data_IF_271600958605
#
_entry.id   IF_271600958605
#
_cell.length_a   1.000
_cell.length_b   1.000
_cell.length_c   1.000
_cell.angle_alpha   90.00
_cell.angle_beta   90.00
_cell.angle_gamma   90.00
#
_symmetry.space_group_name_H-M   'P 1'
#
loop_
_entity.id
_entity.type
_entity.pdbx_description
1 polymer ?
#
# COMPACT_ATOMS: atom_id res chain seq x y z
N UNK A 1 -42.52 -45.93 -65.51
CA UNK A 1 -42.19 -44.96 -66.58
C UNK A 1 -41.70 -43.75 -65.74
N UNK A 2 -40.50 -43.56 -66.01
CA UNK A 2 -40.01 -42.60 -66.88
C UNK A 2 -39.05 -41.31 -65.85
N UNK A 3 -37.90 -41.12 -65.48
CA UNK A 3 -36.86 -40.74 -65.81
C UNK A 3 -36.78 -39.38 -66.08
N UNK A 4 -36.22 -38.43 -66.20
CA UNK A 4 -34.89 -37.77 -65.72
C UNK A 4 -34.31 -36.13 -64.93
N UNK A 5 -33.28 -36.29 -64.43
CA UNK A 5 -32.84 -34.82 -64.49
C UNK A 5 -31.70 -34.70 -63.49
N UNK A 6 -30.48 -35.18 -64.05
CA UNK A 6 -28.75 -35.31 -63.75
C UNK A 6 -28.56 -34.13 -64.54
N UNK A 7 -27.58 -33.28 -63.82
CA UNK A 7 -26.30 -33.14 -64.58
C UNK A 7 -25.55 -31.91 -62.90
N UNK A 8 -24.36 -32.71 -62.75
CA UNK A 8 -22.80 -33.09 -62.72
C UNK A 8 -22.12 -31.83 -62.42
N UNK A 9 -21.17 -31.46 -61.53
CA UNK A 9 -20.34 -31.25 -62.16
C UNK A 9 -19.07 -31.29 -60.36
N UNK A 10 -17.90 -31.33 -60.82
CA UNK A 10 -16.88 -32.38 -60.15
C UNK A 10 -16.04 -32.67 -58.55
N UNK A 11 -16.08 -33.95 -58.41
CA UNK A 11 -14.68 -34.01 -57.50
C UNK A 11 -13.57 -33.08 -57.85
N UNK A 12 -12.98 -32.60 -56.90
CA UNK A 12 -11.25 -32.47 -56.76
C UNK A 12 -10.65 -33.29 -55.61
N UNK A 13 -9.46 -33.90 -55.18
CA UNK A 13 -8.53 -34.59 -54.88
C UNK A 13 -8.42 -33.79 -53.50
N UNK A 14 -8.07 -34.04 -52.42
CA UNK A 14 -7.88 -33.59 -51.55
C UNK A 14 -5.70 -33.10 -51.00
N UNK A 15 -5.72 -31.93 -50.38
CA UNK A 15 -4.20 -32.42 -50.08
C UNK A 15 -4.07 -31.64 -48.46
N UNK A 16 -3.27 -32.31 -47.67
CA UNK A 16 -2.77 -32.22 -46.30
C UNK A 16 -2.61 -30.82 -46.18
N UNK A 17 -3.28 -29.98 -44.70
CA UNK A 17 -2.65 -29.03 -44.13
C UNK A 17 -2.82 -29.45 -42.73
N UNK A 18 -1.19 -29.39 -42.48
CA UNK A 18 -1.03 -29.66 -41.32
C UNK A 18 -1.20 -28.26 -40.79
N UNK A 19 -2.08 -28.78 -39.19
CA UNK A 19 -2.44 -27.79 -38.47
C UNK A 19 -1.81 -28.44 -37.12
N UNK A 20 -0.23 -27.58 -36.70
CA UNK A 20 0.32 -27.75 -35.64
C UNK A 20 -0.92 -27.00 -34.59
N UNK A 21 -1.27 -27.83 -33.65
CA UNK A 21 -1.88 -27.68 -32.32
C UNK A 21 -1.01 -27.05 -31.79
N UNK A 22 -1.33 -25.66 -31.28
CA UNK A 22 -0.15 -25.03 -30.61
C UNK A 22 -1.36 -25.32 -29.53
N UNK A 23 -0.57 -26.08 -28.02
CA UNK A 23 -0.46 -26.53 -26.75
C UNK A 23 0.08 -25.24 -26.13
N UNK A 24 -1.25 -24.40 -25.86
CA UNK A 24 -1.31 -24.01 -24.90
C UNK A 24 -0.68 -24.34 -23.49
N UNK A 25 0.13 -24.74 -22.83
CA UNK A 25 0.97 -25.02 -21.50
C UNK A 25 0.34 -23.32 -21.02
N UNK A 26 -0.56 -23.66 -20.15
CA UNK A 26 -0.83 -22.93 -18.91
C UNK A 26 0.35 -22.75 -18.25
N UNK A 27 0.41 -21.50 -18.66
CA UNK A 27 1.47 -20.93 -17.52
C UNK A 27 1.16 -20.82 -15.91
N UNK A 28 1.75 -22.07 -15.22
CA UNK A 28 1.46 -22.07 -13.62
C UNK A 28 2.06 -20.59 -13.07
N UNK A 29 1.10 -19.75 -12.83
CA UNK A 29 1.54 -18.49 -12.41
C UNK A 29 1.95 -19.14 -10.93
N UNK A 30 3.55 -18.90 -11.09
CA UNK A 30 3.92 -19.49 -9.50
C UNK A 30 3.46 -18.33 -8.78
N UNK A 31 2.98 -18.22 -7.66
CA UNK A 31 2.77 -17.42 -6.81
C UNK A 31 3.79 -17.36 -5.73
N UNK A 32 3.86 -15.93 -5.78
CA UNK A 32 5.27 -15.45 -5.13
C UNK A 32 5.23 -16.10 -3.31
N UNK A 33 5.89 -16.69 -3.22
CA UNK A 33 6.03 -16.73 -1.41
C UNK A 33 6.25 -15.67 -0.86
N UNK A 34 5.77 -15.53 0.39
CA UNK A 34 6.12 -14.21 1.20
C UNK A 34 7.46 -14.00 1.19
N UNK A 35 8.24 -14.82 1.30
CA UNK A 35 9.55 -14.13 1.26
C UNK A 35 10.06 -13.61 0.10
N UNK A 36 9.95 -13.71 -1.31
CA UNK A 36 9.92 -13.40 -2.52
C UNK A 36 9.34 -12.25 -2.48
N UNK A 37 8.23 -11.70 -2.09
CA UNK A 37 7.17 -10.66 -2.20
C UNK A 37 7.87 -9.61 -0.86
N UNK A 38 8.14 -9.88 0.02
CA UNK A 38 9.57 -8.64 0.84
C UNK A 38 10.26 -8.42 0.19
N UNK A 39 11.49 -9.38 -0.46
CA UNK A 39 12.53 -8.89 -0.97
C UNK A 39 11.93 -8.24 -2.10
N UNK A 40 11.20 -8.13 -3.27
CA UNK A 40 10.42 -6.80 -3.77
C UNK A 40 10.30 -6.60 -3.49
N UNK A 41 9.86 -6.28 -1.91
CA UNK A 41 9.11 -4.61 -1.50
C UNK A 41 10.66 -3.97 -1.04
N UNK A 42 11.74 -4.94 -0.65
CA UNK A 42 12.88 -4.09 -0.26
C UNK A 42 13.35 -3.70 -1.59
N UNK A 43 13.37 -4.28 -2.71
CA UNK A 43 14.22 -3.84 -3.49
C UNK A 43 14.03 -2.14 -3.86
N UNK A 44 12.51 -2.37 -4.22
CA UNK A 44 11.31 -0.87 -4.83
C UNK A 44 12.38 0.07 -3.96
N UNK A 45 12.25 0.00 -2.51
CA UNK A 45 12.85 1.20 -1.91
C UNK A 45 14.30 1.30 -2.28
N UNK A 46 15.34 0.13 -2.84
CA UNK A 46 16.75 0.25 -3.17
C UNK A 46 17.08 0.07 -4.49
N UNK A 47 16.27 0.34 -5.18
CA UNK A 47 16.71 0.08 -6.95
C UNK A 47 16.95 1.89 -7.62
N UNK A 48 17.05 2.74 -7.14
CA UNK A 48 17.28 4.17 -7.20
C UNK A 48 16.38 4.76 -7.87
N UNK A 49 14.91 3.98 -7.89
CA UNK A 49 13.74 4.32 -8.89
C UNK A 49 12.53 5.36 -7.57
N UNK A 50 12.25 6.23 -8.23
CA UNK A 50 10.87 6.70 -6.75
C UNK A 50 9.92 5.69 -7.11
N UNK A 51 9.96 4.82 -5.85
CA UNK A 51 8.35 4.16 -5.68
C UNK A 51 7.29 4.77 -5.60
N UNK A 52 6.57 5.32 -6.04
CA UNK A 52 5.11 5.67 -6.10
C UNK A 52 3.75 4.94 -5.55
N UNK A 53 3.68 5.21 -4.36
CA UNK A 53 2.77 3.92 -3.42
C UNK A 53 1.45 4.32 -3.04
N UNK A 54 0.30 4.44 -3.51
CA UNK A 54 -1.06 5.28 -3.28
C UNK A 54 -1.57 3.77 -2.45
N UNK A 55 -2.03 4.69 -1.17
CA UNK A 55 -2.53 4.02 0.20
C UNK A 55 -3.72 3.51 -0.49
N UNK A 56 -4.46 2.16 -0.34
CA UNK A 56 -5.88 1.49 0.09
C UNK A 56 -6.27 1.42 1.44
N UNK A 57 -7.65 1.49 1.75
CA UNK A 57 -8.18 0.91 2.34
C UNK A 57 -9.32 -0.69 2.55
N UNK A 58 -9.13 -1.05 1.12
CA UNK A 58 -10.07 -1.76 1.22
C UNK A 58 -9.79 -3.01 -0.33
N UNK A 59 -10.28 -4.35 -0.13
CA UNK A 59 -9.30 -5.29 -0.73
C UNK A 59 -9.67 -4.58 -2.59
N UNK A 60 -10.71 -4.13 -2.80
CA UNK A 60 -10.99 -3.68 -4.19
C UNK A 60 -9.82 -2.53 -4.82
N UNK A 61 -9.46 -1.76 -3.84
CA UNK A 61 -8.43 -0.61 -4.26
C UNK A 61 -7.12 -1.31 -4.66
N UNK A 62 -6.80 -2.25 -3.65
CA UNK A 62 -5.46 -2.70 -3.68
C UNK A 62 -5.42 -3.71 -4.95
N UNK A 63 -6.82 -4.45 -5.76
CA UNK A 63 -6.91 -4.67 -7.02
C UNK A 63 -6.89 -3.69 -8.00
N UNK A 64 -7.28 -2.50 -8.01
CA UNK A 64 -7.47 -1.42 -9.27
C UNK A 64 -5.66 -0.97 -9.39
N UNK A 65 -5.21 -0.86 -8.00
CA UNK A 65 -3.70 -0.28 -8.14
C UNK A 65 -3.29 -1.44 -8.61
N UNK A 66 -2.99 -3.29 -8.32
CA UNK A 66 -2.37 -3.89 -8.95
C UNK A 66 -2.59 -4.22 -10.69
N UNK A 67 -4.14 -4.10 -10.97
CA UNK A 67 -4.23 -4.17 -12.31
C UNK A 67 -3.95 -2.62 -13.15
N UNK A 68 -3.61 -1.55 -12.33
CA UNK A 68 -3.28 -0.55 -12.73
C UNK A 68 -1.45 -0.58 -13.40
N UNK A 69 -0.87 -1.92 -12.41
CA UNK A 69 1.19 -1.99 -12.74
C UNK A 69 1.19 -1.51 -11.32
N UNK A 70 0.73 -0.99 -10.10
CA UNK A 70 1.65 -0.73 -9.23
C UNK A 70 2.30 -1.61 -8.54
N UNK A 71 3.52 -1.67 -8.52
CA UNK A 71 4.71 -2.60 -7.86
C UNK A 71 4.25 -3.45 -6.52
N UNK A 72 3.55 -2.46 -5.75
CA UNK A 72 3.12 -2.75 -4.41
C UNK A 72 2.33 -2.36 -4.03
N UNK A 73 1.55 -2.58 -3.11
CA UNK A 73 0.10 -1.80 -2.13
C UNK A 73 0.47 -0.88 -0.55
N UNK A 74 0.18 -0.18 -0.56
CA UNK A 74 0.33 0.20 1.28
C UNK A 74 -1.15 0.12 1.65
N UNK A 75 -0.97 0.10 2.82
CA UNK A 75 -2.74 0.34 3.45
C UNK A 75 -2.89 1.82 4.55
N UNK A 76 -3.41 2.49 4.57
CA UNK A 76 -3.54 3.30 5.70
C UNK A 76 -4.58 3.57 6.62
N UNK A 77 -4.00 3.34 7.80
CA UNK A 77 -5.05 3.41 9.06
C UNK A 77 -6.03 4.28 8.95
N UNK A 78 -5.56 5.43 8.89
CA UNK A 78 -6.40 6.63 8.91
C UNK A 78 -7.97 6.01 8.04
N UNK A 79 -7.18 5.57 6.78
CA UNK A 79 -8.81 5.18 6.19
C UNK A 79 -9.40 4.10 6.17
N UNK A 80 -8.71 2.81 6.61
CA UNK A 80 -9.45 2.18 7.46
C UNK A 80 -10.45 2.35 8.74
N UNK A 81 -10.16 2.89 9.35
CA UNK A 81 -10.70 3.59 11.00
C UNK A 81 -11.91 4.45 10.11
N UNK A 82 -12.12 5.07 9.11
CA UNK A 82 -13.07 6.10 8.67
C UNK A 82 -13.66 5.47 8.22
N UNK A 83 -13.34 4.72 7.53
CA UNK A 83 -14.52 3.21 6.21
C UNK A 83 -15.37 2.66 7.50
N UNK A 84 -14.62 2.47 8.44
CA UNK A 84 -15.73 2.01 9.65
C UNK A 84 -16.09 2.69 10.52
N UNK A 85 -16.09 3.90 10.30
CA UNK A 85 -16.79 4.92 11.31
C UNK A 85 -15.78 5.29 12.27
N UNK A 86 -14.85 5.05 12.74
CA UNK A 86 -13.89 5.69 13.72
C UNK A 86 -12.99 6.34 13.35
N UNK A 87 -12.67 7.32 14.53
CA UNK A 87 -11.63 7.91 14.40
C UNK A 87 -10.00 7.27 14.01
N UNK A 88 -8.92 8.40 13.43
CA UNK A 88 -7.72 7.36 13.19
C UNK A 88 -7.08 7.35 15.06
N UNK A 89 -6.57 6.30 15.11
CA UNK A 89 -5.35 6.48 16.37
C UNK A 89 -6.03 5.57 17.07
N UNK A 90 -5.76 4.44 16.82
CA UNK A 90 -6.32 2.97 17.00
C UNK A 90 -7.48 2.39 18.06
N UNK A 91 -8.23 3.69 17.74
CA UNK A 91 -9.79 3.28 17.91
C UNK A 91 -10.28 2.13 17.62
N UNK A 92 -9.90 1.39 16.27
CA UNK A 92 -10.53 0.43 16.23
C UNK A 92 -9.42 -0.96 16.73
N UNK A 93 -9.96 -2.11 16.90
CA UNK A 93 -9.40 -3.42 17.59
C UNK A 93 -8.35 -3.45 16.85
N UNK A 94 -6.89 -3.86 17.31
CA UNK A 94 -5.83 -4.75 16.19
C UNK A 94 -6.34 -5.87 15.47
N UNK A 95 -7.37 -6.43 15.97
CA UNK A 95 -8.04 -7.57 15.26
C UNK A 95 -8.79 -7.38 14.43
N UNK A 96 -9.54 -6.41 14.24
CA UNK A 96 -10.35 -5.74 13.26
C UNK A 96 -8.89 -5.17 11.88
N UNK A 97 -8.10 -4.14 12.35
CA UNK A 97 -7.49 -3.90 11.61
C UNK A 97 -6.68 -4.76 10.44
N UNK A 98 -5.97 -5.80 11.59
CA UNK A 98 -5.34 -6.94 10.96
C UNK A 98 -6.01 -7.79 9.67
N UNK A 99 -7.39 -8.12 10.59
CA UNK A 99 -8.02 -8.71 9.44
C UNK A 99 -9.02 -8.54 8.05
N UNK A 100 -9.08 -6.81 8.18
CA UNK A 100 -8.95 -5.89 6.89
C UNK A 100 -7.21 -6.04 5.96
N UNK A 101 -6.40 -6.05 6.69
CA UNK A 101 -4.78 -6.43 6.05
C UNK A 101 -4.84 -7.10 5.17
N UNK A 102 -5.15 -8.65 5.87
CA UNK A 102 -5.27 -9.95 5.37
C UNK A 102 -6.38 -10.47 4.85
N UNK A 103 -7.31 -9.63 4.21
CA UNK A 103 -8.74 -9.52 2.95
C UNK A 103 -7.91 -8.72 2.27
N UNK A 104 -6.82 -7.87 2.07
CA UNK A 104 -6.48 -7.11 0.96
C UNK A 104 -4.92 -7.98 0.77
N UNK A 105 -4.26 -8.20 1.54
CA UNK A 105 -2.88 -9.40 1.13
C UNK A 105 -3.50 -10.43 -0.01
N UNK A 106 -4.53 -11.13 0.86
CA UNK A 106 -4.98 -12.38 0.25
C UNK A 106 -5.38 -12.17 -1.05
N UNK A 107 -5.79 -10.80 -1.61
CA UNK A 107 -6.38 -10.71 -2.96
C UNK A 107 -5.91 -10.45 -4.03
N UNK A 108 -3.87 -9.79 -3.77
CA UNK A 108 -2.76 -9.41 -4.92
C UNK A 108 -1.86 -10.39 -4.78
N UNK A 109 -1.22 -10.20 -5.79
CA UNK A 109 -0.03 -10.78 -5.92
C UNK A 109 1.21 -9.99 -5.52
N UNK A 110 0.98 -8.90 -5.62
CA UNK A 110 1.99 -7.66 -5.32
C UNK A 110 2.54 -7.49 -3.89
N UNK A 111 3.38 -7.38 -3.28
CA UNK A 111 3.74 -7.01 -1.86
C UNK A 111 2.39 -5.98 -1.45
N UNK A 112 2.57 -6.72 -0.06
CA UNK A 112 1.46 -4.95 0.63
C UNK A 112 2.37 -4.96 1.93
N UNK A 113 2.27 -3.44 2.15
CA UNK A 113 2.74 -2.77 3.49
C UNK A 113 1.47 -2.44 4.25
N UNK A 114 2.03 -2.66 5.31
CA UNK A 114 1.20 -2.40 6.34
C UNK A 114 0.96 -0.62 7.26
N UNK A 115 0.01 -0.06 7.74
CA UNK A 115 0.05 0.78 8.33
C UNK A 115 -0.65 -0.05 9.72
N UNK A 116 0.17 0.18 11.00
CA UNK A 116 -0.33 -0.65 11.93
C UNK A 116 -0.19 0.27 13.18
N UNK A 117 -0.07 1.27 12.77
CA UNK A 117 0.27 2.77 13.78
C UNK A 117 1.30 2.76 14.61
N UNK A 118 1.24 2.77 15.88
CA UNK A 118 2.14 2.72 16.99
C UNK A 118 2.07 1.05 16.67
N UNK A 119 1.40 0.07 16.48
CA UNK A 119 1.68 -1.24 17.11
C UNK A 119 1.03 -1.76 17.26
N UNK A 120 -0.28 -1.26 17.60
CA UNK A 120 -1.53 -1.85 18.76
C UNK A 120 -0.93 -2.27 20.12
N UNK A 121 -0.19 -1.45 20.56
CA UNK A 121 0.78 -2.63 22.13
C UNK A 121 1.48 -1.66 22.56
N UNK A 122 1.34 -1.91 24.21
CA UNK A 122 1.70 -0.50 24.98
C UNK A 122 3.19 -1.42 25.62
N UNK A 123 3.16 -3.01 25.57
CA UNK A 123 4.59 -3.20 25.78
C UNK A 123 5.66 -4.37 24.46
N UNK A 124 6.67 -4.57 24.56
CA UNK A 124 6.53 -5.35 23.68
C UNK A 124 6.68 -6.71 23.45
N UNK A 125 6.54 -7.52 24.79
CA UNK A 125 5.16 -8.61 24.25
C UNK A 125 3.92 -8.64 23.77
N UNK A 126 3.61 -7.95 23.53
CA UNK A 126 2.16 -7.19 22.94
C UNK A 126 2.49 -7.05 21.44
N UNK A 127 3.58 -6.12 20.82
CA UNK A 127 3.98 -5.78 19.98
C UNK A 127 4.49 -6.93 19.29
N UNK A 128 4.71 -7.87 19.98
CA UNK A 128 5.87 -9.33 19.41
C UNK A 128 4.13 -9.85 18.66
N UNK A 129 3.13 -9.71 19.56
CA UNK A 129 1.66 -10.71 19.05
C UNK A 129 1.26 -9.45 17.99
N UNK A 130 1.50 -8.77 17.84
CA UNK A 130 0.80 -7.49 16.83
C UNK A 130 2.10 -8.16 15.62
N UNK A 131 3.44 -8.15 15.45
CA UNK A 131 4.39 -8.27 14.29
C UNK A 131 3.73 -10.10 13.69
N UNK A 132 3.38 -10.78 14.96
CA UNK A 132 2.80 -12.61 14.66
C UNK A 132 1.95 -11.88 13.46
N UNK A 133 0.67 -11.29 13.90
CA UNK A 133 -0.46 -11.37 13.19
C UNK A 133 -0.21 -10.42 12.20
N UNK A 134 0.72 -9.60 11.94
CA UNK A 134 1.21 -8.75 10.40
C UNK A 134 1.59 -10.08 10.04
N UNK A 135 2.77 -10.86 9.66
CA UNK A 135 3.27 -11.56 9.12
C UNK A 135 2.52 -12.86 9.08
N UNK A 136 1.13 -12.92 9.34
CA UNK A 136 0.56 -14.32 9.34
C UNK A 136 -1.00 -13.18 8.21
N UNK A 137 -1.20 -12.72 8.10
CA UNK A 137 -1.57 -11.84 7.23
C UNK A 137 -1.21 -12.07 6.03
N UNK A 138 -0.20 -12.20 5.89
CA UNK A 138 0.78 -12.00 4.27
C UNK A 138 1.15 -10.28 3.94
N UNK A 139 1.34 -10.10 4.90
CA UNK A 139 1.65 -8.57 5.07
C UNK A 139 3.32 -8.31 4.43
N UNK A 140 4.26 -7.94 3.73
CA UNK A 140 5.42 -7.97 4.02
C UNK A 140 6.30 -6.67 4.32
N UNK A 141 5.56 -5.70 4.51
CA UNK A 141 6.06 -4.24 4.95
C UNK A 141 5.36 -4.12 6.23
N UNK A 142 5.79 -3.46 6.45
CA UNK A 142 4.89 -1.72 8.11
C UNK A 142 5.62 -0.63 7.97
N UNK A 143 4.49 0.37 8.32
CA UNK A 143 4.47 1.69 8.60
C UNK A 143 4.35 1.26 10.36
N UNK A 144 5.42 1.35 10.75
CA UNK A 144 5.16 1.81 12.39
C UNK A 144 5.97 3.07 13.25
N UNK A 145 4.93 3.51 13.87
CA UNK A 145 5.20 5.16 14.26
C UNK A 145 5.73 5.38 15.61
N UNK A 146 6.08 6.62 16.66
CA UNK A 146 6.69 7.19 17.27
C UNK A 146 5.75 7.75 18.34
N UNK A 147 4.48 8.50 17.63
CA UNK A 147 3.52 9.21 18.46
C UNK A 147 2.77 8.51 19.30
N UNK A 148 2.33 8.99 20.50
CA UNK A 148 1.84 9.25 21.78
C UNK A 148 0.73 10.33 21.69
N UNK A 149 -0.36 9.33 20.77
CA UNK A 149 -1.69 10.07 20.61
C UNK A 149 -2.50 11.18 22.15
N UNK A 150 -2.15 10.16 23.05
CA UNK A 150 -2.73 10.45 24.47
C UNK A 150 -1.67 12.45 24.93
N UNK A 151 -0.82 12.11 24.89
CA UNK A 151 0.04 13.50 25.18
C UNK A 151 0.78 14.19 24.28
N UNK A 152 0.42 13.95 22.69
CA UNK A 152 1.34 14.79 22.12
C UNK A 152 2.10 14.99 21.77
N UNK A 153 2.79 13.96 21.83
CA UNK A 153 4.38 13.58 22.38
C UNK A 153 4.72 12.73 21.61
N UNK A 154 5.80 12.39 21.37
CA UNK A 154 6.78 11.05 20.54
C UNK A 154 7.25 10.36 21.68
N UNK A 155 7.64 9.12 21.70
CA UNK A 155 8.26 8.09 22.38
C UNK A 155 9.62 8.58 22.35
N UNK A 156 10.44 7.87 23.14
CA UNK A 156 11.92 8.45 23.49
C UNK A 156 12.32 7.41 22.37
N UNK A 157 13.70 7.67 21.67
CA UNK A 157 14.49 7.04 20.88
C UNK A 157 14.42 5.76 21.02
N UNK A 158 14.98 5.40 22.09
CA UNK A 158 15.21 4.35 22.58
C UNK A 158 14.38 3.15 22.46
N UNK A 159 12.99 3.96 22.96
CA UNK A 159 11.78 3.14 23.12
C UNK A 159 11.25 2.64 21.61
N UNK A 160 11.06 3.68 20.77
CA UNK A 160 10.88 2.94 19.37
C UNK A 160 11.71 2.38 18.86
N UNK A 161 13.44 2.22 18.94
CA UNK A 161 14.41 1.75 18.30
C UNK A 161 13.89 0.17 19.13
N UNK A 162 13.94 -0.57 20.38
CA UNK A 162 13.42 -1.31 20.93
C UNK A 162 11.91 -1.96 20.20
N UNK A 163 11.34 -1.36 19.78
CA UNK A 163 9.78 -1.74 19.06
C UNK A 163 10.44 -2.10 17.56
N UNK A 164 10.67 -1.20 16.90
CA UNK A 164 11.82 -1.27 15.71
C UNK A 164 12.46 -2.87 15.60
N UNK A 165 13.43 -2.96 16.57
CA UNK A 165 14.54 -4.05 16.63
C UNK A 165 13.01 -5.72 17.29
N UNK A 166 12.31 -5.40 17.44
CA UNK A 166 11.65 -6.47 17.88
C UNK A 166 10.79 -7.02 16.65
N UNK A 167 10.57 -6.49 15.70
CA UNK A 167 10.03 -6.41 14.33
C UNK A 167 10.54 -7.10 13.93
N UNK A 168 12.00 -6.39 13.75
CA UNK A 168 13.11 -6.91 13.12
C UNK A 168 13.12 -8.45 13.10
N UNK A 169 13.15 -8.92 14.63
CA UNK A 169 13.87 -10.33 14.97
C UNK A 169 12.94 -10.85 14.71
N UNK A 170 11.54 -10.69 15.31
CA UNK A 170 10.21 -11.57 14.64
C UNK A 170 10.35 -11.94 13.27
N UNK A 171 10.33 -11.04 12.22
CA UNK A 171 10.29 -11.60 11.04
C UNK A 171 11.02 -12.28 10.55
N UNK A 172 12.64 -11.97 11.19
CA UNK A 172 13.68 -13.26 10.79
C UNK A 172 13.36 -14.38 10.93
N UNK A 173 12.91 -14.50 12.52
CA UNK A 173 12.82 -15.89 12.71
C UNK A 173 11.43 -16.67 12.52
N UNK A 174 10.31 -15.89 11.67
CA UNK A 174 9.86 -16.60 10.33
C UNK A 174 10.36 -16.90 8.87
N UNK A 175 11.17 -16.66 8.61
CA UNK A 175 12.19 -16.39 7.70
C UNK A 175 11.79 -15.21 6.30
N UNK A 176 11.12 -13.94 6.82
CA UNK A 176 10.65 -13.20 6.12
C UNK A 176 11.60 -11.78 6.14
N UNK A 177 12.44 -11.19 5.71
CA UNK A 177 12.66 -9.65 5.62
C UNK A 177 11.68 -8.76 5.56
N UNK A 178 11.14 -8.54 7.32
CA UNK A 178 9.30 -7.76 6.75
C UNK A 178 10.04 -5.95 6.70
N UNK A 179 9.84 -5.51 5.78
CA UNK A 179 10.45 -4.30 5.89
C UNK A 179 9.53 -3.29 6.20
N UNK A 180 10.43 -2.75 7.36
CA UNK A 180 10.50 -1.06 8.23
C UNK A 180 10.46 -0.36 7.72
N UNK A 181 9.24 0.15 7.54
CA UNK A 181 9.03 2.12 7.10
C UNK A 181 8.60 2.81 8.34
N UNK A 182 9.65 3.05 9.32
CA UNK A 182 9.98 3.46 10.25
C UNK A 182 9.26 5.28 10.20
N UNK A 183 8.29 5.24 10.57
CA UNK A 183 7.28 6.52 10.97
C UNK A 183 7.80 7.55 12.09
N UNK A 184 8.33 8.38 12.02
CA UNK A 184 8.81 10.04 12.73
C UNK A 184 7.06 11.08 12.86
N UNK A 185 6.67 11.21 14.18
CA UNK A 185 5.87 12.35 14.02
C UNK A 185 6.18 13.76 14.78
N UNK A 186 7.62 13.89 14.19
CA UNK A 186 8.60 15.10 14.97
C UNK A 186 7.62 16.18 14.06
N UNK A 187 7.30 16.11 12.79
CA UNK A 187 7.15 17.54 12.03
C UNK A 187 5.22 17.38 12.37
N UNK A 188 4.69 16.79 13.05
CA UNK A 188 3.26 17.01 13.57
C UNK A 188 2.96 16.80 15.20
N UNK A 189 4.06 16.46 16.04
CA UNK A 189 3.79 16.67 16.91
C UNK A 189 4.42 17.89 17.75
N UNK A 190 3.27 18.50 18.62
CA UNK A 190 2.67 19.72 19.42
C UNK A 190 4.45 20.03 20.26
N UNK A 191 5.48 18.68 20.56
CA UNK A 191 6.56 19.09 21.45
C UNK A 191 7.59 19.73 21.15
N UNK A 192 7.24 20.30 19.47
CA UNK A 192 8.31 21.02 18.76
C UNK A 192 7.70 22.21 18.33
N UNK A 193 8.39 22.99 18.72
CA UNK A 193 7.82 24.43 18.18
C UNK A 193 8.42 25.48 17.17
N UNK A 194 9.66 24.94 16.57
CA UNK A 194 10.09 25.29 15.57
C UNK A 194 9.93 24.11 14.54
N UNK A 195 10.26 24.45 13.32
CA UNK A 195 10.34 23.49 11.96
C UNK A 195 12.31 22.99 12.00
N UNK A 196 13.06 23.80 12.76
CA UNK A 196 14.27 23.60 12.98
C UNK A 196 14.34 22.48 14.16
N UNK A 197 13.56 22.38 15.26
CA UNK A 197 13.42 21.57 16.09
C UNK A 197 13.20 19.85 15.57
N UNK A 198 11.83 20.20 14.94
CA UNK A 198 11.36 18.89 14.36
C UNK A 198 12.22 18.23 13.40
N UNK A 199 13.17 18.66 12.60
CA UNK A 199 14.23 18.96 11.96
C UNK A 199 15.37 18.35 12.61
N UNK A 200 15.71 18.48 13.25
CA UNK A 200 17.05 17.87 14.85
C UNK A 200 16.36 16.40 15.38
N UNK A 201 14.99 16.10 15.26
CA UNK A 201 14.74 15.68 15.40
C UNK A 201 14.45 14.47 14.55
N UNK A 202 13.71 14.82 13.50
CA UNK A 202 13.93 13.61 12.45
C UNK A 202 15.23 13.41 12.05
N UNK A 203 16.08 13.97 12.20
CA UNK A 203 17.72 13.71 11.53
C UNK A 203 18.02 12.44 12.74
N UNK A 204 17.91 12.92 13.88
CA UNK A 204 18.47 11.69 15.01
C UNK A 204 17.69 10.68 15.13
N UNK A 205 16.34 10.92 15.12
CA UNK A 205 15.59 9.26 14.89
C UNK A 205 15.86 8.49 13.43
N UNK A 206 15.95 9.19 12.42
CA UNK A 206 16.36 8.56 11.13
C UNK A 206 17.76 7.64 11.29
N UNK A 207 18.64 8.23 12.31
CA UNK A 207 20.13 7.55 12.70
C UNK A 207 19.52 6.18 13.18
N UNK A 208 19.04 6.57 14.61
CA UNK A 208 18.71 5.21 15.49
C UNK A 208 17.96 4.44 14.58
N UNK A 209 16.95 4.68 14.44
CA UNK A 209 15.50 3.45 13.72
C UNK A 209 16.54 3.03 12.15
N UNK A 210 17.06 3.16 11.68
CA UNK A 210 18.01 2.60 10.55
C UNK A 210 18.98 1.66 11.67
N UNK A 211 19.74 2.11 12.52
CA UNK A 211 20.82 1.06 13.68
C UNK A 211 19.61 0.36 14.15
N UNK A 212 18.49 0.27 14.52
CA UNK A 212 16.98 -0.58 14.72
C UNK A 212 16.72 -1.49 14.14
N UNK A 213 17.18 -1.03 12.59
CA UNK A 213 16.38 -2.29 11.45
C UNK A 213 15.49 -1.87 10.81
N UNK A 214 15.38 -0.43 10.93
CA UNK A 214 14.39 0.29 9.79
C UNK A 214 14.84 0.22 8.71
N UNK A 215 14.14 0.10 6.91
CA UNK A 215 14.56 -0.39 5.59
C UNK A 215 14.35 1.37 5.29
N UNK A 216 13.42 2.30 5.47
CA UNK A 216 13.09 3.07 5.32
C UNK A 216 12.35 4.22 6.23
N UNK A 217 12.78 5.29 6.17
CA UNK A 217 12.24 7.08 7.10
C UNK A 217 11.43 7.30 6.96
N UNK A 218 10.32 7.75 7.37
CA UNK A 218 9.10 8.22 7.46
C UNK A 218 8.79 9.50 8.00
N UNK A 219 9.13 10.75 7.56
CA UNK A 219 8.92 11.94 8.90
C UNK A 219 7.48 12.25 7.88
N UNK A 220 6.20 12.53 8.46
CA UNK A 220 5.30 13.20 8.47
C UNK A 220 5.42 14.42 8.67
N UNK A 221 4.65 15.00 7.86
CA UNK A 221 4.17 16.31 7.45
C UNK A 221 5.40 17.56 6.83
N UNK A 222 6.61 17.22 6.48
CA UNK A 222 6.87 17.99 5.33
C UNK A 222 6.92 17.21 4.38
N UNK A 223 6.28 18.22 3.27
CA UNK A 223 6.24 17.98 1.83
C UNK A 223 7.10 18.71 1.01
N UNK A 224 7.09 19.52 1.32
CA UNK A 224 7.71 21.21 0.69
C UNK A 224 8.90 20.68 -0.24
N UNK A 225 9.49 21.39 -1.10
CA UNK A 225 11.14 21.10 -2.10
C UNK A 225 12.12 20.97 -1.24
N UNK A 226 12.23 22.25 -0.17
CA UNK A 226 13.00 22.87 0.58
C UNK A 226 13.41 22.00 1.61
N UNK A 227 12.18 21.45 2.31
CA UNK A 227 12.41 20.93 3.58
C UNK A 227 12.51 19.22 3.19
N UNK A 228 11.93 19.13 2.34
CA UNK A 228 12.62 17.94 1.36
C UNK A 228 14.11 17.81 1.22
N UNK A 229 14.69 18.23 0.32
CA UNK A 229 16.47 18.91 0.00
C UNK A 229 17.10 18.54 1.57
N UNK A 230 16.66 19.37 2.44
CA UNK A 230 17.11 19.63 3.36
C UNK A 230 17.00 18.31 4.34
N UNK A 231 15.93 16.90 4.42
CA UNK A 231 15.67 16.10 5.12
C UNK A 231 16.95 15.03 4.39
N UNK A 232 16.71 15.21 2.85
CA UNK A 232 17.76 14.28 1.88
C UNK A 232 19.17 14.72 2.13
N UNK A 233 19.56 15.71 2.30
CA UNK A 233 21.27 15.47 2.47
C UNK A 233 21.64 15.24 3.77
N UNK A 234 20.82 15.06 4.75
CA UNK A 234 20.86 14.92 6.34
C UNK A 234 21.02 13.36 6.87
N UNK A 235 19.77 12.61 5.49
CA UNK A 235 19.27 11.39 6.59
C UNK A 235 20.01 10.47 4.98
N UNK A 236 20.51 9.31 5.09
CA UNK A 236 21.10 8.69 4.25
C UNK A 236 20.18 7.30 4.08
N UNK A 237 19.38 7.02 4.63
CA UNK A 237 18.61 5.86 4.65
C UNK A 237 17.42 6.08 3.39
N UNK A 238 16.98 5.20 3.29
CA UNK A 238 15.65 5.17 2.56
C UNK A 238 14.47 6.49 2.47
N UNK A 239 13.87 7.51 1.95
CA UNK A 239 12.76 8.09 3.01
C UNK A 239 11.75 7.91 2.18
N UNK A 240 10.65 7.51 2.64
CA UNK A 240 8.78 8.17 2.29
C UNK A 240 8.98 9.48 2.27
N UNK A 241 8.15 9.89 2.11
CA UNK A 241 7.38 11.22 1.90
C UNK A 241 5.63 11.23 1.97
N UNK A 242 5.11 11.93 2.40
CA UNK A 242 3.54 12.00 2.69
C UNK A 242 3.39 13.15 1.41
N UNK A 243 2.75 12.25 0.22
CA UNK A 243 2.50 13.74 -0.66
C UNK A 243 0.90 14.40 -0.73
N UNK A 244 1.07 15.75 -0.02
CA UNK A 244 -0.30 16.52 -0.02
C UNK A 244 -0.25 17.15 -1.51
N UNK A 245 -1.61 17.79 -1.71
CA UNK A 245 -1.45 19.19 -2.70
C UNK A 245 -0.35 19.80 -2.72
N UNK A 246 -0.11 20.36 -1.36
CA UNK A 246 1.10 21.43 -1.59
C UNK A 246 2.17 20.92 -1.60
N UNK A 247 2.47 19.18 -1.75
CA UNK A 247 4.00 19.21 -2.13
C UNK A 247 5.01 19.32 -3.01
N UNK A 248 6.08 19.17 -2.97
CA UNK A 248 6.71 19.28 -4.59
C UNK A 248 6.41 17.88 -5.70
N UNK A 249 6.56 18.78 -6.47
CA UNK A 249 6.35 17.82 -7.88
C UNK A 249 7.02 16.55 -7.83
N UNK A 250 5.78 15.42 -8.16
CA UNK A 250 6.94 13.74 -8.08
C UNK A 250 8.65 13.80 -9.26
N UNK A 251 8.67 14.35 -10.09
CA UNK A 251 9.71 14.69 -11.33
C UNK A 251 10.90 15.28 -9.78
N UNK A 252 10.63 17.12 -8.87
CA UNK A 252 11.52 17.01 -8.10
C UNK A 252 11.74 16.22 -7.14
N UNK A 253 10.23 15.40 -6.60
CA UNK A 253 10.79 13.92 -5.61
C UNK A 253 12.56 12.89 -6.12
N UNK A 254 12.08 13.32 -7.41
CA UNK A 254 12.75 11.90 -8.13
C UNK A 254 14.68 12.44 -8.11
N UNK A 255 14.36 14.13 -8.19
CA UNK A 255 15.62 14.59 -8.74
C UNK A 255 16.33 15.02 -7.52
N UNK A 256 15.56 14.97 -5.97
CA UNK A 256 16.27 15.03 -4.71
C UNK A 256 16.54 13.61 -4.66
N UNK A 257 16.20 12.41 -4.71
CA UNK A 257 16.36 10.98 -4.42
C UNK A 257 15.75 11.04 -3.47
N UNK A 258 14.38 10.94 -3.47
CA UNK A 258 13.03 10.34 -2.10
C UNK A 258 13.03 8.91 -2.95
N UNK A 259 12.73 7.95 -2.09
CA UNK A 259 12.77 6.57 -2.18
C UNK A 259 11.76 6.17 -3.02
N UNK A 260 10.39 6.79 -2.18
CA UNK A 260 9.36 6.45 -1.68
C UNK A 260 8.17 7.67 -1.74
N UNK A 261 7.11 7.64 -1.97
CA UNK A 261 5.89 8.85 -1.95
C UNK A 261 4.96 7.75 -1.23
N UNK A 262 3.95 8.56 -0.21
CA UNK A 262 2.93 7.46 0.23
C UNK A 262 1.79 8.52 0.33
N UNK A 263 0.28 8.43 0.23
CA UNK A 263 -0.66 9.17 0.04
C UNK A 263 -1.75 9.03 1.10
N UNK A 264 -1.66 8.96 1.83
CA UNK A 264 -2.07 8.66 3.36
C UNK A 264 -3.77 8.00 2.77
N UNK A 265 -4.57 9.10 3.83
CA UNK A 265 -5.87 8.90 3.60
C UNK A 265 -6.27 9.80 2.45
N UNK A 266 -5.43 10.32 1.63
CA UNK A 266 -5.92 10.99 0.94
C UNK A 266 -6.83 10.63 -0.06
N UNK A 267 -6.55 9.45 -0.85
CA UNK A 267 -7.85 8.71 -1.95
C UNK A 267 -8.99 8.36 -1.26
N UNK A 268 -9.23 8.05 -0.02
CA UNK A 268 -10.25 7.62 0.81
C UNK A 268 -11.03 9.04 1.09
N UNK A 269 -10.37 10.37 1.86
CA UNK A 269 -10.79 11.48 1.47
C UNK A 269 -11.57 11.71 0.20
N UNK A 270 -10.70 11.69 -1.16
CA UNK A 270 -10.78 12.36 -2.32
C UNK A 270 -12.63 11.32 -2.57
N UNK A 271 -12.61 10.19 -2.50
CA UNK A 271 -13.37 8.96 -2.83
C UNK A 271 -15.10 9.33 -2.01
N UNK A 272 -14.54 9.65 -0.45
CA UNK A 272 -15.87 9.92 0.25
C UNK A 272 -16.28 11.99 -0.13
N UNK A 273 -14.99 12.31 -0.39
CA UNK A 273 -16.17 13.69 -1.37
C UNK A 273 -17.03 13.80 -2.31
N UNK A 274 -16.51 12.86 -3.26
CA UNK A 274 -17.61 12.11 -4.56
C UNK A 274 -18.82 11.95 -4.12
N UNK A 275 -18.61 10.50 -2.91
CA UNK A 275 -19.87 10.06 -2.70
C UNK A 275 -21.17 10.76 -1.69
N UNK A 276 -20.09 12.00 -0.87
CA UNK A 276 -20.76 13.09 -0.60
C UNK A 276 -21.86 13.92 -1.49
N UNK A 277 -20.79 14.24 -2.43
CA UNK A 277 -21.38 15.12 -3.16
C UNK A 277 -22.91 14.41 -4.82
N UNK A 278 -22.51 13.30 -4.51
CA UNK A 278 -23.60 11.98 -5.28
C UNK A 278 -24.98 12.51 -4.11
N UNK A 279 -24.48 12.51 -3.24
CA UNK A 279 -25.96 12.20 -1.97
C UNK A 279 -26.20 13.33 -2.07
N UNK A 280 -25.65 14.47 -2.08
CA UNK A 280 -26.00 16.21 -2.18
C UNK A 280 -26.84 16.30 -3.12
N UNK A 281 -26.64 15.68 -4.53
CA UNK A 281 -27.51 16.26 -5.36
C UNK A 281 -28.36 15.26 -6.12
N UNK A 282 -28.77 13.70 -5.38
CA UNK A 282 -29.86 13.29 -5.19
C UNK A 282 -30.90 13.98 -4.16
N UNK A 283 -30.40 14.31 -2.82
CA UNK A 283 -31.24 15.38 -2.34
C UNK A 283 -31.92 16.86 -2.56
N UNK A 284 -31.16 17.38 -2.85
CA UNK A 284 -31.22 18.66 -3.64
C UNK A 284 -32.22 19.32 -5.38
N UNK A 285 -31.66 18.49 -5.66
CA UNK A 285 -32.55 18.39 -7.11
C UNK A 285 -32.88 16.89 -7.74
N UNK A 286 -32.94 15.87 -7.48
CA UNK A 286 -33.14 14.30 -7.67
C UNK A 286 -32.40 14.16 -8.81
N UNK A 287 -31.13 14.82 -8.74
CA UNK A 287 -30.10 14.63 -10.39
C UNK A 287 -29.19 13.34 -9.71
N UNK A 288 -29.24 12.63 -10.86
CA UNK A 288 -28.54 11.41 -10.67
C UNK A 288 -27.68 11.41 -11.72
N UNK A 289 -27.11 12.49 -12.72
CA UNK A 289 -26.39 12.60 -13.95
C UNK A 289 -24.97 11.95 -13.23
N UNK A 290 -24.90 12.01 -12.24
CA UNK A 290 -23.18 11.20 -11.43
C UNK A 290 -23.29 9.54 -12.11
N UNK A 291 -24.41 8.84 -12.09
CA UNK A 291 -23.86 7.76 -12.45
C UNK A 291 -24.13 7.46 -13.72
N UNK A 292 -23.79 8.55 -14.97
CA UNK A 292 -23.27 8.68 -16.40
C UNK A 292 -21.70 8.23 -16.70
N UNK A 293 -20.97 8.35 -15.39
CA UNK A 293 -19.85 8.01 -15.39
C UNK A 293 -19.27 6.50 -14.40
N UNK A 294 -20.32 6.03 -13.90
CA UNK A 294 -20.24 4.54 -13.02
C UNK A 294 -19.89 3.69 -13.45
N UNK A 295 -18.64 3.16 -13.00
CA UNK A 295 -18.53 1.76 -13.12
C UNK A 295 -19.36 0.56 -13.53
N UNK A 296 -19.43 -0.23 -14.82
CA UNK A 296 -20.50 -0.89 -14.84
C UNK A 296 -20.05 -2.02 -13.96
N UNK A 297 -20.77 -3.38 -14.05
CA UNK A 297 -20.80 -4.69 -13.18
C UNK A 297 -19.61 -5.01 -14.26
N UNK A 298 -19.09 -5.15 -15.59
CA UNK A 298 -18.50 -5.93 -16.18
C UNK A 298 -17.29 -5.28 -15.63
N UNK A 299 -17.32 -4.08 -15.91
CA UNK A 299 -15.66 -3.11 -15.23
C UNK A 299 -15.49 -3.36 -13.68
N UNK A 300 -16.70 -3.59 -12.68
CA UNK A 300 -16.06 -3.75 -11.33
C UNK A 300 -15.73 -5.33 -11.32
N UNK A 301 -16.09 -6.38 -11.95
CA UNK A 301 -15.78 -7.34 -12.00
C UNK A 301 -14.78 -7.92 -12.41
N UNK A 302 -13.41 -6.83 -13.08
CA UNK A 302 -12.12 -7.18 -13.89
C UNK A 302 -11.39 -7.00 -12.43
N UNK A 303 -11.98 -6.56 -11.15
CA UNK A 303 -10.67 -6.70 -9.93
C UNK A 303 -11.41 -7.49 -8.88
N UNK A 304 -12.83 -8.21 -9.27
CA UNK A 304 -13.21 -9.26 -8.13
C UNK A 304 -12.51 -10.55 -8.18
N UNK A 305 -12.45 -11.53 -7.31
CA UNK A 305 -12.04 -12.59 -7.09
C UNK A 305 -13.28 -13.21 -7.41
N UNK A 306 -13.18 -14.21 -8.88
CA UNK A 306 -14.64 -15.54 -8.78
C UNK A 306 -14.28 -16.72 -7.60
N UNK A 307 -15.81 -16.78 -7.24
CA UNK A 307 -15.70 -18.05 -6.46
C UNK A 307 -16.73 -17.44 -4.99
N UNK A 308 -16.36 -18.31 -3.89
CA UNK A 308 -16.81 -18.26 -2.40
C UNK A 308 -15.51 -18.14 -1.59
N UNK A 309 -15.77 -17.17 -0.63
CA UNK A 309 -14.93 -16.61 0.51
C UNK A 309 -14.51 -18.16 1.39
#
# INVERSE_FOLDING_TARGET
>A
MGTVGRLLLPRFRGVHASGTAVSYKEAEVKLRSQKEKAEVLLSLHTNGKLLVLPNVWNPIGARILEKKGFPAVATASAAISASLGYQDGEKIKRATAIDLIGRIARIVDVPVTADIETGYAESLSELEVTAQQVVESGAVGVNIEDGLEWEGGLRAIEDQCQRISAFRKFAERCGVHLVINARTDSFVSSSFTTKEEAMEEAVARAKAFAEAGADCFYPIGPGDEITVRLLRDRIKSPINILVSPTAAPLDIMREIGVNRVSFGPYLFRSCTRKFADIVDGLLTAGDYSSFSDMMSRAEIGEYLLTGHE
#
